data_IF_040668256417
#
_entry.id   IF_040668256417
#
_cell.length_a   1.000
_cell.length_b   1.000
_cell.length_c   1.000
_cell.angle_alpha   90.00
_cell.angle_beta   90.00
_cell.angle_gamma   90.00
#
_symmetry.space_group_name_H-M   'P 1'
#
loop_
_entity.id
_entity.type
_entity.pdbx_description
1 polymer ?
#
# COMPACT_ATOMS: atom_id res chain seq x y z
N UNK A 1 5.24 -7.93 21.78
CA UNK A 1 5.85 -7.00 20.87
C UNK A 1 4.86 -6.90 19.88
N UNK A 2 4.12 -6.50 19.34
CA UNK A 2 2.66 -6.00 18.43
C UNK A 2 3.68 -5.73 17.39
N UNK A 3 3.70 -7.00 16.40
CA UNK A 3 4.57 -6.79 14.92
C UNK A 3 3.37 -6.06 14.06
N UNK A 4 3.97 -4.28 14.21
CA UNK A 4 3.08 -3.71 13.19
C UNK A 4 3.55 -3.66 11.88
N UNK A 5 2.46 -4.34 11.04
CA UNK A 5 2.83 -4.99 9.79
C UNK A 5 2.88 -3.74 8.87
N UNK A 6 4.30 -3.98 8.63
CA UNK A 6 4.69 -2.94 7.15
C UNK A 6 4.39 -2.94 6.05
N UNK A 7 4.17 -1.63 5.49
CA UNK A 7 2.88 -1.32 4.30
C UNK A 7 4.55 -0.79 3.23
N UNK A 8 4.91 -1.57 2.00
CA UNK A 8 5.91 -0.72 1.49
C UNK A 8 5.54 -0.51 0.02
N UNK A 9 5.69 0.94 -0.12
CA UNK A 9 4.87 1.32 -0.93
C UNK A 9 5.73 2.01 -2.53
N UNK A 10 5.57 1.83 -3.65
CA UNK A 10 5.84 2.34 -4.76
C UNK A 10 5.12 3.34 -5.59
N UNK A 11 5.84 4.30 -6.12
CA UNK A 11 5.17 5.32 -6.99
C UNK A 11 6.18 6.24 -7.74
N UNK A 12 5.85 6.70 -8.86
CA UNK A 12 6.70 7.54 -9.09
C UNK A 12 8.23 7.07 -9.49
N UNK A 13 8.50 6.02 -9.63
CA UNK A 13 10.28 5.56 -9.23
C UNK A 13 11.17 5.74 -7.97
N UNK A 14 9.57 6.14 -6.83
CA UNK A 14 10.36 6.56 -5.68
C UNK A 14 9.70 4.91 -4.66
N UNK A 15 10.14 4.77 -3.57
CA UNK A 15 9.72 3.55 -2.60
C UNK A 15 9.51 4.45 -0.91
N UNK A 16 8.03 4.04 -0.35
CA UNK A 16 7.69 4.62 0.75
C UNK A 16 7.48 3.91 1.87
N UNK A 17 8.29 3.54 2.44
CA UNK A 17 7.87 2.87 3.59
C UNK A 17 7.11 3.05 4.92
N UNK A 18 5.98 2.41 5.45
CA UNK A 18 4.94 2.76 6.25
C UNK A 18 4.33 1.89 6.87
N UNK A 19 2.91 2.09 7.98
CA UNK A 19 2.69 0.94 8.09
C UNK A 19 1.38 1.08 8.36
N UNK A 20 0.07 -0.02 8.72
CA UNK A 20 -1.11 0.28 9.03
C UNK A 20 -1.58 0.99 9.65
N UNK A 21 -1.13 1.29 11.14
CA UNK A 21 -1.34 1.96 12.17
C UNK A 21 -1.03 3.79 11.37
N UNK A 22 0.18 4.06 10.76
CA UNK A 22 0.19 5.01 9.87
C UNK A 22 -1.13 5.59 8.98
N UNK A 23 -1.01 4.56 8.47
CA UNK A 23 -2.30 4.61 7.20
C UNK A 23 -3.93 4.57 7.96
N UNK A 24 -4.10 4.43 9.31
CA UNK A 24 -5.40 4.27 9.97
C UNK A 24 -6.13 3.66 9.75
N UNK A 25 -5.22 2.08 9.46
CA UNK A 25 -6.10 1.06 8.91
C UNK A 25 -6.39 -0.18 10.36
N UNK A 26 -7.09 -1.22 9.65
CA UNK A 26 -7.19 -1.94 10.42
C UNK A 26 -6.17 -3.57 10.36
N UNK A 27 -6.21 -4.22 10.90
CA UNK A 27 -5.04 -5.46 10.95
C UNK A 27 -5.11 -6.17 9.86
N UNK A 28 -6.57 -5.88 9.23
CA UNK A 28 -6.97 -6.79 8.03
C UNK A 28 -7.66 -6.22 6.89
N UNK A 29 -6.83 -4.54 6.48
CA UNK A 29 -7.62 -4.08 5.49
C UNK A 29 -7.93 -4.85 4.45
N UNK A 30 -9.16 -4.30 3.61
CA UNK A 30 -9.30 -4.93 1.76
C UNK A 30 -7.99 -3.95 1.39
N UNK A 31 -7.75 -4.48 0.05
CA UNK A 31 -7.59 -3.63 -0.80
C UNK A 31 -7.59 -2.31 -1.51
N UNK A 32 -8.88 -2.19 -1.35
CA UNK A 32 -9.72 -1.05 -1.62
C UNK A 32 -9.28 -0.27 -0.67
N UNK A 33 -9.63 -0.16 0.62
CA UNK A 33 -8.84 0.14 1.85
C UNK A 33 -7.43 0.70 1.79
N UNK A 34 -6.85 -0.25 1.55
CA UNK A 34 -5.32 -0.28 1.72
C UNK A 34 -5.28 0.79 0.24
N UNK A 35 -5.53 0.98 -0.96
CA UNK A 35 -5.10 1.71 -2.03
C UNK A 35 -5.52 3.18 -1.81
N UNK A 36 -6.77 3.15 -0.85
CA UNK A 36 -7.68 4.53 -0.52
C UNK A 36 -6.91 5.35 0.36
N UNK A 37 -6.22 4.28 0.86
CA UNK A 37 -5.41 5.06 2.29
C UNK A 37 -3.67 5.37 1.23
N UNK A 38 -3.15 5.17 0.78
CA UNK A 38 -2.15 4.94 -0.20
C UNK A 38 -2.50 6.31 -0.40
N UNK A 39 -3.41 6.67 -1.21
CA UNK A 39 -4.01 7.80 -1.90
C UNK A 39 -3.76 9.35 -1.45
N UNK A 40 -4.23 9.09 -0.11
CA UNK A 40 -4.48 10.25 0.80
C UNK A 40 -2.69 10.23 1.66
N UNK A 41 -2.11 9.07 1.94
CA UNK A 41 -0.86 9.25 2.65
C UNK A 41 0.09 10.04 1.49
N UNK A 42 0.31 9.95 0.24
CA UNK A 42 1.08 10.11 -1.06
C UNK A 42 0.36 11.32 -1.17
N UNK A 43 -0.89 11.77 -0.99
CA UNK A 43 -1.56 13.10 -2.00
C UNK A 43 -1.56 13.39 -3.36
N UNK A 44 -2.14 11.69 -3.58
CA UNK A 44 -2.58 11.67 -5.08
C UNK A 44 -4.00 11.57 -5.21
N UNK A 45 -4.06 11.57 -6.36
CA UNK A 45 -5.49 10.89 -6.74
C UNK A 45 -5.64 9.98 -6.53
N UNK A 46 -7.07 9.38 -6.25
CA UNK A 46 -7.29 7.86 -6.32
C UNK A 46 -7.22 6.86 -7.45
N UNK A 47 -7.39 7.61 -8.72
CA UNK A 47 -7.25 7.40 -10.10
C UNK A 47 -6.03 6.81 -10.15
N UNK A 48 -5.05 6.79 -9.57
CA UNK A 48 -3.28 6.59 -9.72
C UNK A 48 -3.21 5.38 -9.03
N UNK A 49 -3.93 4.98 -7.92
CA UNK A 49 -3.99 3.63 -7.01
C UNK A 49 -4.81 2.81 -7.78
N UNK A 50 -5.75 3.28 -8.75
CA UNK A 50 -6.95 2.26 -9.35
C UNK A 50 -5.79 0.78 -9.82
N UNK A 51 -4.58 1.10 -10.57
CA UNK A 51 -4.00 0.11 -11.49
C UNK A 51 -3.31 -0.57 -10.40
N UNK A 52 -2.92 -0.28 -8.88
CA UNK A 52 -2.14 -0.96 -8.15
C UNK A 52 -2.52 -2.30 -8.04
N UNK A 53 -1.46 -2.91 -7.59
CA UNK A 53 -1.27 -4.19 -7.14
C UNK A 53 -1.38 -4.25 -5.63
N UNK A 54 -1.30 -5.07 -4.57
CA UNK A 54 -1.58 -5.40 -3.20
C UNK A 54 -0.87 -6.91 -3.11
N UNK A 55 0.31 -6.58 -2.89
CA UNK A 55 0.60 -8.29 -2.55
C UNK A 55 1.09 -8.28 -1.29
N UNK A 56 0.34 -9.44 -0.32
CA UNK A 56 0.51 -9.61 0.80
C UNK A 56 1.70 -11.19 0.95
N UNK A 57 2.90 -10.55 1.57
CA UNK A 57 4.05 -11.40 1.65
C UNK A 57 3.78 -12.84 3.06
N UNK A 58 4.42 -13.35 3.02
CA UNK A 58 3.97 -14.50 4.51
C UNK A 58 4.68 -14.01 5.72
N UNK A 59 5.27 -13.04 5.36
CA UNK A 59 5.58 -12.38 6.51
C UNK A 59 4.75 -11.74 7.35
N UNK A 60 3.59 -11.24 6.83
CA UNK A 60 2.62 -10.05 7.18
C UNK A 60 2.94 -8.44 6.47
N UNK A 61 3.78 -8.42 5.74
CA UNK A 61 4.06 -7.29 5.71
C UNK A 61 2.82 -7.10 3.87
N UNK A 62 2.67 -6.04 3.71
CA UNK A 62 2.20 -5.57 2.28
C UNK A 62 3.33 -4.49 1.12
N UNK A 63 2.52 -5.21 0.48
CA UNK A 63 3.78 -4.78 -0.68
C UNK A 63 2.66 -3.72 -1.63
N UNK A 64 2.54 -2.54 -1.80
CA UNK A 64 1.57 -1.82 -2.79
C UNK A 64 2.51 -1.13 -3.86
N UNK A 65 1.91 -1.74 -5.10
CA UNK A 65 2.77 -0.88 -6.26
C UNK A 65 1.89 -0.63 -7.86
N UNK A 66 2.16 0.19 -8.65
CA UNK A 66 1.47 0.12 -9.78
C UNK A 66 1.68 -1.32 -10.16
N UNK A 67 0.55 -1.84 -10.95
CA UNK A 67 0.85 -3.15 -11.90
C UNK A 67 1.63 -2.49 -13.23
N UNK A 68 2.71 -3.05 -13.30
CA UNK A 68 3.36 -2.65 -14.65
C UNK A 68 2.54 -3.40 -15.32
N UNK A 69 2.26 -2.48 -16.53
CA UNK A 69 1.48 -3.17 -17.81
C UNK A 69 2.88 -3.78 -18.69
N UNK A 70 2.78 -5.46 -18.69
CA UNK A 70 3.99 -5.81 -18.81
C UNK A 70 4.43 -5.53 -20.45
N UNK A 71 5.45 -5.13 -20.81
CA UNK A 71 5.94 -5.04 -21.95
C UNK A 71 5.88 -6.24 -22.95
#
# INVERSE_FOLDING_TARGET
MTQTQAVHIRHGGKSYDTNLEELSLSDAPSDADLKNAVSRHLDIAAAEVNNYVVERTTGGDLVVRPNAPFG
#
